data_IF_840283875804
#
_entry.id   IF_840283875804
#
_cell.length_a   1.000
_cell.length_b   1.000
_cell.length_c   1.000
_cell.angle_alpha   90.00
_cell.angle_beta   90.00
_cell.angle_gamma   90.00
#
_symmetry.space_group_name_H-M   'P 1'
#
loop_
_entity.id
_entity.type
_entity.pdbx_description
1 polymer ?
#
# COMPACT_ATOMS: atom_id res chain seq x y z
N UNK A 1 1.52 -9.31 4.56
CA UNK A 1 2.24 -8.66 5.43
C UNK A 1 3.09 -10.34 6.47
N UNK A 2 2.31 -11.06 6.55
CA UNK A 2 2.58 -12.36 7.03
C UNK A 2 4.38 -12.87 6.77
N UNK A 3 4.73 -12.46 5.47
CA UNK A 3 5.81 -13.91 5.34
C UNK A 3 6.92 -12.45 5.54
N UNK A 4 6.51 -10.85 5.28
CA UNK A 4 8.17 -10.29 5.26
C UNK A 4 8.30 -9.31 6.80
N UNK A 5 6.76 -9.13 7.13
CA UNK A 5 6.71 -8.21 8.57
C UNK A 5 6.85 -9.47 9.64
N UNK A 6 5.84 -10.32 9.83
CA UNK A 6 5.82 -11.06 10.83
C UNK A 6 7.23 -12.09 11.06
N UNK A 7 7.11 -12.86 10.02
CA UNK A 7 8.53 -14.13 9.77
C UNK A 7 9.37 -13.28 9.20
N UNK A 8 9.44 -12.26 8.33
CA UNK A 8 10.86 -11.61 7.92
C UNK A 8 11.92 -10.85 8.93
N UNK A 9 10.72 -10.46 9.60
CA UNK A 9 11.21 -9.66 11.52
C UNK A 9 11.23 -10.94 12.08
N UNK A 10 10.99 -11.68 12.76
CA UNK A 10 11.16 -12.94 13.33
C UNK A 10 10.07 -12.51 14.42
N UNK A 11 8.94 -11.69 14.18
CA UNK A 11 8.01 -11.12 15.46
C UNK A 11 6.83 -12.53 15.57
N UNK A 12 7.35 -12.91 14.74
CA UNK A 12 6.29 -14.74 14.99
C UNK A 12 7.10 -15.47 16.12
N UNK A 13 8.18 -15.41 16.12
CA UNK A 13 8.83 -16.46 16.98
C UNK A 13 9.53 -15.63 18.55
N UNK A 14 9.29 -14.33 18.43
CA UNK A 14 10.08 -12.92 19.08
C UNK A 14 8.89 -11.75 19.49
N UNK A 15 7.48 -11.99 19.77
CA UNK A 15 5.92 -11.37 20.03
C UNK A 15 6.79 -9.36 20.49
N UNK A 16 8.19 -10.10 21.40
CA UNK A 16 8.61 -8.76 22.11
C UNK A 16 9.26 -7.56 20.93
N UNK A 17 9.44 -7.93 19.86
CA UNK A 17 10.45 -6.96 18.99
C UNK A 17 8.90 -6.27 18.22
N UNK A 18 8.28 -6.53 18.19
CA UNK A 18 6.61 -5.26 17.68
C UNK A 18 6.77 -4.39 18.21
N UNK A 19 6.54 -4.41 20.07
CA UNK A 19 6.59 -2.69 20.00
C UNK A 19 8.22 -2.35 19.67
N UNK A 20 9.35 -3.31 19.94
CA UNK A 20 10.79 -2.23 19.63
C UNK A 20 10.49 -1.95 18.34
N UNK A 21 9.93 -2.19 17.58
CA UNK A 21 10.11 -1.79 15.44
C UNK A 21 9.30 -0.97 15.28
N UNK A 22 7.60 -1.05 16.01
CA UNK A 22 6.49 -0.29 15.99
C UNK A 22 6.18 0.65 16.67
N UNK A 23 6.45 0.58 17.98
CA UNK A 23 5.99 1.36 19.16
C UNK A 23 5.79 2.81 19.03
N UNK A 24 6.72 3.26 17.94
CA UNK A 24 6.45 4.28 17.65
C UNK A 24 5.83 4.92 16.62
N UNK A 25 5.41 4.45 16.03
CA UNK A 25 4.28 4.20 14.54
C UNK A 25 3.16 4.52 14.97
N UNK A 26 2.33 5.33 13.93
CA UNK A 26 1.06 5.63 14.35
C UNK A 26 0.11 5.22 13.29
N UNK A 27 0.66 4.84 12.01
CA UNK A 27 -0.26 4.86 10.73
C UNK A 27 0.55 3.54 10.16
N UNK A 28 -0.39 2.64 9.64
CA UNK A 28 -0.01 1.95 8.44
C UNK A 28 -0.49 2.67 7.03
N UNK A 29 0.25 2.89 6.34
CA UNK A 29 -0.45 3.17 4.82
C UNK A 29 -0.48 2.46 3.94
N UNK A 30 -1.27 1.95 3.12
CA UNK A 30 -1.39 1.17 1.91
C UNK A 30 -1.75 2.00 0.66
N UNK A 31 -0.58 2.03 -0.31
CA UNK A 31 -0.63 1.98 -1.36
C UNK A 31 -1.35 1.33 -2.20
N UNK A 32 -2.46 1.90 -2.59
CA UNK A 32 -3.37 1.02 -3.77
C UNK A 32 -3.05 1.36 -4.93
N UNK A 33 -2.89 0.48 -5.86
CA UNK A 33 -2.69 0.48 -7.45
C UNK A 33 -4.46 0.10 -8.24
N UNK A 34 -4.78 -0.61 -7.38
CA UNK A 34 -6.44 -0.65 -7.73
C UNK A 34 -7.24 -0.66 -6.87
N UNK A 35 -8.76 -1.54 -6.84
CA UNK A 35 -9.62 -1.56 -5.88
C UNK A 35 -10.19 -2.84 -5.68
N UNK A 36 -9.11 -3.52 -5.18
CA UNK A 36 -8.93 -4.76 -4.88
C UNK A 36 -9.60 -5.20 -3.34
N UNK A 37 -10.65 -5.06 -3.43
CA UNK A 37 -11.04 -5.53 -1.89
C UNK A 37 -10.65 -6.33 -0.78
N UNK A 38 -10.07 -7.42 -1.53
CA UNK A 38 -9.45 -8.50 -0.98
C UNK A 38 -8.13 -7.97 -0.05
N UNK A 39 -7.63 -7.58 -1.27
CA UNK A 39 -5.92 -6.64 -0.65
C UNK A 39 -6.32 -5.69 0.39
N UNK A 40 -7.67 -4.99 0.27
CA UNK A 40 -7.51 -3.62 1.11
C UNK A 40 -8.12 -4.15 2.38
N UNK A 41 -8.63 -5.61 2.47
CA UNK A 41 -8.84 -6.17 3.97
C UNK A 41 -7.75 -6.89 4.49
N UNK A 42 -6.57 -7.31 3.88
CA UNK A 42 -5.64 -8.00 4.34
C UNK A 42 -4.98 -6.40 4.90
N UNK A 43 -4.39 -5.89 4.42
CA UNK A 43 -4.06 -4.22 4.74
C UNK A 43 -4.25 -3.70 6.23
N UNK A 44 -6.03 -3.64 6.37
CA UNK A 44 -6.63 -2.94 7.57
C UNK A 44 -6.55 -4.46 8.93
N UNK A 45 -6.41 -5.48 8.64
CA UNK A 45 -6.11 -6.78 9.40
C UNK A 45 -4.69 -6.33 9.98
N UNK A 46 -3.54 -6.24 9.05
CA UNK A 46 -1.92 -5.87 9.64
C UNK A 46 -2.32 -4.82 10.19
N UNK A 47 -2.92 -3.56 10.03
CA UNK A 47 -3.47 -2.12 10.63
C UNK A 47 -3.70 -2.24 11.93
N UNK A 48 -4.63 -3.70 12.19
CA UNK A 48 -5.38 -3.28 13.59
C UNK A 48 -4.57 -4.31 14.55
N UNK A 49 -3.91 -5.49 13.63
CA UNK A 49 -3.04 -6.19 14.32
C UNK A 49 -1.57 -5.67 15.00
N UNK A 50 -1.59 -4.33 14.28
CA UNK A 50 -0.44 -4.07 14.79
C UNK A 50 -0.62 -2.71 15.65
N UNK A 51 -2.17 -2.24 16.15
CA UNK A 51 -2.41 -1.24 16.84
C UNK A 51 -2.56 0.59 15.86
N UNK A 52 -2.34 0.11 14.70
CA UNK A 52 -1.81 1.24 13.90
C UNK A 52 -3.34 2.07 12.63
N UNK A 53 -3.09 3.24 13.38
CA UNK A 53 -4.14 3.93 12.29
C UNK A 53 -4.01 3.28 10.51
N UNK A 54 -4.91 2.75 10.15
CA UNK A 54 -5.45 2.61 8.48
C UNK A 54 -5.10 3.84 7.75
N UNK A 55 -4.43 3.60 6.83
CA UNK A 55 -4.92 5.12 5.80
C UNK A 55 -4.47 4.45 4.40
N UNK A 56 -5.35 4.32 3.49
CA UNK A 56 -5.50 3.90 1.74
C UNK A 56 -4.90 5.48 1.27
N UNK A 57 -3.98 4.85 0.70
CA UNK A 57 -3.53 6.04 -0.64
C UNK A 57 -3.60 5.50 -1.77
N UNK A 58 -3.97 6.02 -3.04
CA UNK A 58 -4.30 5.35 -4.26
C UNK A 58 -3.53 5.98 -5.06
N UNK A 59 -2.26 5.12 -5.48
CA UNK A 59 -0.94 5.58 -6.06
C UNK A 59 -0.92 4.60 -6.84
N UNK A 60 -2.51 5.24 -8.09
CA UNK A 60 -2.18 4.52 -10.04
C UNK A 60 -0.82 5.06 -10.89
N UNK A 61 -1.05 4.82 -11.89
CA UNK A 61 -0.11 5.56 -12.81
C UNK A 61 -0.10 6.96 -12.85
N UNK A 62 -0.45 7.81 -12.19
CA UNK A 62 -0.84 9.07 -11.86
C UNK A 62 -1.51 9.83 -13.14
N UNK A 63 -0.10 10.67 -13.87
CA UNK A 63 -0.96 11.35 -14.97
C UNK A 63 -0.52 10.32 -16.54
N UNK A 64 -0.23 8.95 -16.07
CA UNK A 64 0.49 8.24 -17.29
C UNK A 64 -1.25 8.49 -18.43
N UNK A 65 -2.12 7.95 -18.11
CA UNK A 65 -3.67 8.25 -18.64
C UNK A 65 -3.94 9.63 -19.27
N UNK A 66 -3.95 10.84 -18.79
CA UNK A 66 -3.45 12.07 -19.81
C UNK A 66 -3.13 12.53 -20.60
N UNK A 67 -1.51 11.88 -20.03
CA UNK A 67 -0.36 11.66 -21.16
C UNK A 67 -0.38 10.83 -22.54
N UNK A 68 -1.25 9.89 -22.46
CA UNK A 68 -1.38 8.76 -23.67
C UNK A 68 -2.60 9.80 -24.60
N UNK A 69 -3.66 9.91 -23.66
CA UNK A 69 -4.68 10.92 -24.59
C UNK A 69 -4.06 11.71 -25.49
N UNK A 70 -3.29 12.88 -24.82
CA UNK A 70 -3.03 13.77 -25.19
C UNK A 70 -2.01 13.29 -26.63
N UNK A 71 -1.03 12.54 -26.16
CA UNK A 71 -0.22 11.59 -27.68
C UNK A 71 -0.79 11.35 -28.57
N UNK A 72 -2.43 10.47 -28.29
CA UNK A 72 -3.30 9.55 -29.31
C UNK A 72 -4.00 10.99 -30.12
N UNK A 73 -3.91 12.18 -29.68
CA UNK A 73 -4.56 13.14 -29.83
C UNK A 73 -3.66 14.08 -30.89
N UNK A 74 -2.29 14.22 -30.35
CA UNK A 74 -1.08 14.99 -31.31
C UNK A 74 -1.39 14.17 -32.46
N UNK A 75 -0.97 12.79 -32.65
CA UNK A 75 -0.61 12.18 -33.97
C UNK A 75 -1.85 12.29 -34.82
N UNK A 76 -3.18 12.20 -34.18
CA UNK A 76 -4.41 12.34 -35.53
C UNK A 76 -4.39 13.98 -35.41
N UNK A 77 -3.92 14.80 -35.14
CA UNK A 77 -4.03 15.98 -35.73
C UNK A 77 -2.99 16.28 -36.39
N UNK A 78 -1.99 15.93 -36.76
CA UNK A 78 -0.70 15.93 -37.92
C UNK A 78 -0.92 15.11 -39.27
N UNK A 79 -1.98 14.36 -39.16
CA UNK A 79 -2.66 13.74 -40.51
C UNK A 79 -3.89 14.76 -41.01
#
# INVERSE_FOLDING_TARGET
FETLILKGMGIDRHPELEPMYFGNYKRLIYLAQTDAAEIEAKARAAADRLGLVYEKRFTGYGGLEPMLTKAQTSVAGAA
#
